data_IF_600228158829
#
_entry.id   IF_600228158829
#
_cell.length_a   1.000
_cell.length_b   1.000
_cell.length_c   1.000
_cell.angle_alpha   90.00
_cell.angle_beta   90.00
_cell.angle_gamma   90.00
#
_symmetry.space_group_name_H-M   'P 1'
#
loop_
_entity.id
_entity.type
_entity.pdbx_description
1 polymer ?
#
# COMPACT_ATOMS: atom_id res chain seq x y z
N UNK A 1 -23.62 34.48 -13.73
CA UNK A 1 -22.45 35.08 -12.84
C UNK A 1 -21.97 33.72 -12.17
N UNK A 2 -20.46 33.25 -12.12
CA UNK A 2 -20.23 32.26 -10.89
C UNK A 2 -20.45 32.73 -9.70
N UNK A 3 -20.76 31.95 -8.74
CA UNK A 3 -20.56 32.15 -7.01
C UNK A 3 -19.41 32.37 -6.67
N UNK A 4 -19.03 33.21 -5.42
CA UNK A 4 -17.61 33.28 -5.24
C UNK A 4 -17.04 31.87 -5.05
N UNK A 5 -17.96 31.01 -4.40
CA UNK A 5 -17.37 29.44 -3.99
C UNK A 5 -16.73 28.72 -5.23
N UNK A 6 -17.60 29.01 -6.29
CA UNK A 6 -16.99 28.32 -7.67
C UNK A 6 -16.32 29.05 -8.44
N UNK A 7 -16.07 30.37 -8.16
CA UNK A 7 -14.88 30.93 -8.97
C UNK A 7 -13.78 30.76 -8.33
N UNK A 8 -13.46 30.10 -6.54
CA UNK A 8 -12.65 30.56 -5.94
C UNK A 8 -11.66 29.05 -6.51
N UNK A 9 -12.96 27.76 -6.22
CA UNK A 9 -12.35 26.23 -7.04
C UNK A 9 -11.79 26.59 -8.24
N UNK A 10 -11.89 27.45 -9.22
CA UNK A 10 -11.89 27.81 -10.75
C UNK A 10 -10.19 28.04 -10.73
N UNK A 11 -10.28 29.08 -9.68
CA UNK A 11 -8.80 30.35 -9.37
C UNK A 11 -7.74 29.04 -9.21
N UNK A 12 -8.81 27.85 -7.81
CA UNK A 12 -7.43 27.65 -7.26
C UNK A 12 -6.58 26.43 -8.25
N UNK A 13 -8.04 25.50 -9.27
CA UNK A 13 -7.58 24.83 -9.63
C UNK A 13 -6.35 24.99 -10.96
N UNK A 14 -6.72 26.37 -11.56
CA UNK A 14 -5.66 26.77 -12.42
C UNK A 14 -4.50 27.33 -11.74
N UNK A 15 -4.08 27.57 -10.68
CA UNK A 15 -3.06 28.21 -9.53
C UNK A 15 -2.03 26.60 -9.74
N UNK A 16 -2.82 25.57 -8.78
CA UNK A 16 -2.54 24.02 -9.39
C UNK A 16 -1.62 23.93 -10.32
N UNK A 17 -2.76 23.77 -10.93
CA UNK A 17 -1.82 23.70 -12.84
C UNK A 17 -1.19 24.12 -13.54
N UNK A 18 -0.83 25.67 -12.88
CA UNK A 18 0.00 26.68 -13.36
C UNK A 18 1.63 25.74 -12.64
N UNK A 19 1.15 25.98 -11.34
CA UNK A 19 2.66 25.38 -10.37
C UNK A 19 2.95 24.10 -10.74
N UNK A 20 2.15 23.11 -11.24
CA UNK A 20 2.84 22.35 -11.69
C UNK A 20 3.70 21.81 -12.95
N UNK A 21 2.85 22.86 -13.71
CA UNK A 21 3.20 22.84 -15.46
C UNK A 21 4.59 23.72 -15.34
N UNK A 22 4.92 24.70 -14.58
CA UNK A 22 5.94 25.61 -14.06
C UNK A 22 7.10 24.58 -13.47
N UNK A 23 6.71 24.20 -12.36
CA UNK A 23 7.39 23.11 -12.09
C UNK A 23 8.47 21.77 -12.80
N UNK A 24 7.14 21.09 -13.75
CA UNK A 24 7.75 20.27 -14.74
C UNK A 24 8.74 21.26 -15.64
N UNK A 25 8.46 22.02 -16.02
CA UNK A 25 8.94 22.91 -17.01
C UNK A 25 10.76 23.46 -16.71
N UNK A 26 10.53 23.33 -15.23
CA UNK A 26 11.64 23.79 -14.51
C UNK A 26 12.56 22.75 -14.54
N UNK A 27 11.94 21.30 -14.55
CA UNK A 27 12.79 20.08 -14.20
C UNK A 27 13.05 19.53 -15.36
N UNK A 28 12.48 20.09 -16.52
CA UNK A 28 12.55 19.94 -17.94
C UNK A 28 13.78 20.12 -18.46
N UNK A 29 14.09 21.95 -18.02
CA UNK A 29 15.47 22.64 -18.30
C UNK A 29 16.61 22.74 -17.85
N UNK A 30 16.22 21.39 -16.62
CA UNK A 30 17.29 21.16 -15.80
C UNK A 30 18.04 19.96 -16.45
N UNK A 31 16.90 18.76 -17.08
CA UNK A 31 17.51 17.90 -17.59
C UNK A 31 18.01 18.18 -19.26
N UNK A 32 18.04 19.37 -19.66
CA UNK A 32 17.89 19.62 -20.99
C UNK A 32 18.95 20.89 -21.64
N UNK A 33 19.02 21.26 -20.37
CA UNK A 33 20.37 22.49 -20.27
C UNK A 33 21.80 22.05 -20.26
N UNK A 34 22.98 22.65 -20.60
CA UNK A 34 24.10 21.89 -20.75
C UNK A 34 24.29 20.93 -21.84
N UNK A 35 23.59 20.28 -22.78
CA UNK A 35 23.54 19.46 -23.37
C UNK A 35 24.14 20.06 -25.08
N UNK A 36 24.60 21.42 -25.02
CA UNK A 36 25.52 21.39 -25.87
C UNK A 36 25.58 23.17 -26.60
N UNK A 37 25.82 23.52 -27.99
CA UNK A 37 26.20 24.83 -27.52
C UNK A 37 25.23 25.64 -28.37
N UNK A 38 24.29 25.30 -28.86
CA UNK A 38 23.33 26.02 -30.03
C UNK A 38 22.99 26.89 -29.94
N UNK A 39 22.02 27.32 -28.79
CA UNK A 39 20.98 28.20 -27.95
C UNK A 39 21.05 28.46 -26.80
N UNK A 40 22.15 28.94 -25.78
CA UNK A 40 22.16 28.88 -24.62
C UNK A 40 22.33 27.42 -24.33
N UNK A 41 23.50 27.00 -24.06
CA UNK A 41 23.55 25.74 -23.42
C UNK A 41 22.72 24.56 -23.62
N UNK A 42 21.69 24.53 -25.02
CA UNK A 42 20.88 23.53 -25.89
C UNK A 42 21.71 22.94 -26.81
N UNK A 43 21.72 21.55 -26.79
CA UNK A 43 21.94 20.79 -28.02
C UNK A 43 20.72 21.11 -28.94
N UNK A 44 20.36 21.10 -30.33
CA UNK A 44 19.65 21.73 -30.98
C UNK A 44 18.37 20.58 -31.23
N UNK A 45 18.32 19.07 -30.65
CA UNK A 45 17.30 18.41 -30.47
C UNK A 45 16.46 18.73 -28.89
N UNK A 46 17.65 18.74 -28.07
CA UNK A 46 16.79 19.40 -26.70
C UNK A 46 16.56 20.54 -26.59
N UNK A 47 17.13 21.35 -27.43
CA UNK A 47 16.72 22.71 -27.18
C UNK A 47 14.88 22.84 -28.16
N UNK A 48 15.08 21.77 -29.18
CA UNK A 48 13.67 21.52 -29.57
C UNK A 48 12.79 20.68 -28.92
N UNK A 49 13.26 20.05 -28.19
CA UNK A 49 12.50 19.12 -27.56
C UNK A 49 11.83 19.98 -26.31
N UNK A 50 12.62 20.77 -25.77
CA UNK A 50 12.44 21.70 -24.43
C UNK A 50 10.97 22.53 -24.77
N UNK A 51 11.51 23.00 -26.21
CA UNK A 51 10.42 24.20 -26.55
C UNK A 51 8.26 23.59 -26.98
N UNK A 52 9.22 22.35 -27.72
CA UNK A 52 8.01 21.61 -27.64
C UNK A 52 7.19 21.15 -26.36
N UNK A 53 7.87 21.24 -25.56
CA UNK A 53 7.38 21.04 -24.33
C UNK A 53 7.05 22.08 -23.59
N UNK A 54 7.35 23.20 -23.49
CA UNK A 54 6.44 24.65 -22.97
C UNK A 54 5.40 24.67 -23.99
N UNK A 55 5.28 24.67 -25.57
CA UNK A 55 3.74 24.93 -25.90
C UNK A 55 3.36 23.78 -25.47
N UNK A 56 3.28 22.48 -25.30
CA UNK A 56 2.38 21.66 -24.82
C UNK A 56 1.56 21.78 -23.25
N UNK A 57 2.91 22.48 -22.75
CA UNK A 57 2.40 23.13 -21.20
C UNK A 57 1.51 24.03 -21.35
N UNK A 58 1.89 24.98 -21.80
CA UNK A 58 0.77 26.50 -21.99
C UNK A 58 -0.87 25.68 -23.00
N UNK A 59 -0.72 24.62 -23.91
CA UNK A 59 -1.67 24.05 -24.77
C UNK A 59 -2.76 23.53 -23.23
N UNK A 60 -1.94 22.77 -22.31
CA UNK A 60 -2.54 22.20 -21.55
C UNK A 60 -3.32 23.23 -20.16
N UNK A 61 -2.33 24.26 -19.89
CA UNK A 61 -3.45 25.37 -19.37
C UNK A 61 -4.48 25.77 -19.87
N UNK A 62 -4.57 26.54 -21.04
CA UNK A 62 -5.31 26.49 -21.62
C UNK A 62 -6.71 26.06 -21.85
N UNK A 63 -6.37 25.15 -22.18
CA UNK A 63 -7.38 24.29 -21.87
C UNK A 63 -7.92 23.67 -20.33
N UNK A 64 -7.53 23.84 -19.91
CA UNK A 64 -7.84 23.72 -18.08
C UNK A 64 -8.72 24.70 -18.50
N UNK A 65 -8.26 26.05 -18.19
CA UNK A 65 -8.85 27.80 -17.86
C UNK A 65 -10.07 27.46 -19.28
N UNK A 66 -9.73 27.38 -19.99
CA UNK A 66 -11.13 27.02 -21.44
C UNK A 66 -12.22 26.17 -20.94
N UNK A 67 -11.77 25.03 -20.39
CA UNK A 67 -13.04 24.05 -19.99
C UNK A 67 -13.62 24.28 -18.43
N UNK A 68 -12.66 24.94 -17.51
CA UNK A 68 -13.21 25.63 -16.28
C UNK A 68 -14.56 26.86 -16.83
N UNK A 69 -14.06 27.62 -17.42
CA UNK A 69 -14.82 28.80 -18.02
C UNK A 69 -16.05 28.07 -18.94
N UNK A 70 -16.27 27.21 -19.29
CA UNK A 70 -17.36 26.10 -19.85
C UNK A 70 -17.01 26.96 -21.23
N UNK A 71 -16.26 27.46 -22.15
CA UNK A 71 -16.21 27.73 -23.44
C UNK A 71 -16.95 26.72 -24.48
N UNK A 72 -18.23 27.19 -25.32
CA UNK A 72 -19.04 26.24 -25.97
C UNK A 72 -18.36 25.63 -26.85
N UNK A 73 -17.39 26.13 -27.87
CA UNK A 73 -16.37 25.46 -28.76
C UNK A 73 -15.37 24.36 -28.34
N UNK A 74 -15.00 24.50 -27.00
CA UNK A 74 -14.11 23.06 -26.29
C UNK A 74 -15.39 22.23 -25.77
N UNK A 75 -16.52 22.67 -25.33
CA UNK A 75 -17.29 21.53 -25.18
C UNK A 75 -17.81 20.52 -26.27
N UNK A 76 -18.03 21.78 -27.30
CA UNK A 76 -18.06 20.78 -29.04
C UNK A 76 -16.99 20.13 -29.10
N UNK A 77 -16.23 21.00 -29.16
CA UNK A 77 -14.75 19.69 -29.25
C UNK A 77 -15.01 18.17 -28.23
N UNK A 78 -14.74 18.54 -27.21
CA UNK A 78 -14.83 17.35 -26.29
C UNK A 78 -16.10 16.29 -26.75
N UNK A 79 -17.65 16.53 -26.85
CA UNK A 79 -18.41 16.12 -27.47
C UNK A 79 -17.49 15.12 -28.22
N UNK A 80 -17.23 15.79 -29.35
CA UNK A 80 -16.61 15.03 -30.71
C UNK A 80 -15.96 13.69 -30.45
N UNK A 81 -15.22 14.50 -29.32
CA UNK A 81 -13.66 13.56 -28.71
C UNK A 81 -14.63 12.23 -27.97
N UNK A 82 -15.64 12.27 -27.14
CA UNK A 82 -16.21 11.19 -26.42
C UNK A 82 -16.92 10.44 -27.60
N UNK A 83 -17.77 10.92 -28.77
CA UNK A 83 -17.95 10.50 -29.98
C UNK A 83 -16.83 9.42 -30.87
N UNK A 84 -15.86 9.72 -30.98
CA UNK A 84 -14.71 9.36 -31.48
C UNK A 84 -14.22 8.04 -30.35
N UNK A 85 -13.80 8.33 -29.43
CA UNK A 85 -13.50 7.30 -28.21
C UNK A 85 -14.86 6.06 -28.20
N UNK A 86 -16.38 5.61 -28.66
CA UNK A 86 -17.07 5.25 -28.90
C UNK A 86 -16.65 4.04 -29.77
N UNK A 87 -15.92 4.85 -30.97
CA UNK A 87 -16.31 4.59 -32.37
C UNK A 87 -14.71 3.65 -31.92
N UNK A 88 -13.97 3.48 -31.12
CA UNK A 88 -13.19 2.88 -31.08
C UNK A 88 -12.96 1.36 -31.13
N UNK A 89 -13.73 1.09 -30.61
CA UNK A 89 -14.24 -0.27 -29.88
C UNK A 89 -13.48 -1.21 -28.97
N UNK A 90 -12.71 -2.31 -29.92
CA UNK A 90 -11.55 -2.64 -28.72
C UNK A 90 -10.28 -1.98 -28.83
N UNK A 91 -9.98 -1.28 -29.82
CA UNK A 91 -9.24 -0.44 -30.19
C UNK A 91 -8.93 0.56 -28.95
N UNK A 92 -9.60 0.94 -28.22
CA UNK A 92 -9.98 1.51 -27.18
C UNK A 92 -9.65 1.23 -25.83
N UNK A 93 -9.55 -0.51 -25.57
CA UNK A 93 -8.44 -0.99 -24.75
C UNK A 93 -7.19 -1.55 -24.68
N UNK A 94 -6.88 -1.47 -26.16
CA UNK A 94 -5.53 -1.71 -26.47
C UNK A 94 -4.78 -0.49 -25.75
N UNK A 95 -5.63 0.75 -25.80
CA UNK A 95 -5.24 2.00 -25.58
C UNK A 95 -5.21 2.29 -24.25
N UNK A 96 -6.31 1.83 -23.73
CA UNK A 96 -5.80 2.11 -21.98
C UNK A 96 -5.12 1.08 -21.06
N UNK A 97 -4.66 -0.13 -21.95
CA UNK A 97 -3.55 -1.30 -21.38
C UNK A 97 -2.49 -0.10 -22.11
N UNK A 98 -1.87 0.19 -22.92
CA UNK A 98 -1.25 0.73 -23.07
C UNK A 98 -0.52 2.19 -22.25
N UNK A 99 -1.54 2.75 -21.92
CA UNK A 99 -1.85 3.93 -21.40
C UNK A 99 -1.52 3.66 -19.46
N UNK A 100 -1.88 2.69 -19.61
CA UNK A 100 -1.40 1.79 -18.16
C UNK A 100 0.00 1.24 -17.81
N UNK A 101 0.52 0.63 -19.04
CA UNK A 101 1.37 0.26 -18.74
C UNK A 101 3.28 0.72 -19.04
N UNK A 102 2.41 1.84 -20.33
CA UNK A 102 3.75 2.81 -21.17
C UNK A 102 4.42 3.64 -20.26
N UNK A 103 4.00 4.55 -18.92
CA UNK A 103 4.69 5.45 -18.52
C UNK A 103 5.29 4.30 -16.87
N UNK A 104 4.63 3.62 -16.61
CA UNK A 104 4.94 2.66 -15.90
C UNK A 104 6.34 2.32 -15.98
N UNK A 105 6.44 1.52 -17.31
CA UNK A 105 7.05 0.66 -18.24
C UNK A 105 8.54 1.73 -18.05
N UNK A 106 8.21 3.30 -18.67
CA UNK A 106 9.46 4.11 -19.19
C UNK A 106 9.92 4.05 -18.33
N UNK A 107 9.53 4.69 -16.77
CA UNK A 107 9.62 5.37 -15.49
C UNK A 107 10.75 4.02 -14.76
N UNK A 108 10.17 2.83 -14.97
CA UNK A 108 10.99 2.04 -14.07
C UNK A 108 11.82 1.36 -15.08
N UNK A 109 11.98 1.05 -16.22
CA UNK A 109 12.62 -0.05 -16.62
C UNK A 109 13.41 0.52 -18.44
N UNK A 110 13.30 2.07 -18.23
CA UNK A 110 14.79 2.76 -19.01
C UNK A 110 15.73 3.97 -18.03
N UNK A 111 16.60 4.17 -18.87
CA UNK A 111 17.26 5.28 -18.02
C UNK A 111 16.24 6.68 -17.86
N UNK A 112 15.19 6.99 -18.17
CA UNK A 112 14.61 8.03 -17.94
C UNK A 112 13.70 8.08 -16.97
N UNK A 113 13.30 6.75 -16.56
CA UNK A 113 13.13 6.73 -14.55
C UNK A 113 14.35 7.28 -13.91
N UNK A 114 15.48 7.69 -14.03
CA UNK A 114 16.77 7.89 -13.26
C UNK A 114 16.82 9.38 -13.36
N UNK A 115 16.56 10.40 -14.65
CA UNK A 115 17.05 11.19 -15.05
C UNK A 115 15.13 12.17 -14.92
N UNK A 116 14.33 11.61 -15.44
CA UNK A 116 13.07 12.34 -14.91
C UNK A 116 12.47 12.74 -13.15
N UNK A 117 12.70 13.74 -12.83
CA UNK A 117 12.12 13.94 -11.34
C UNK A 117 10.75 13.73 -10.91
N UNK A 118 10.57 14.62 -10.10
CA UNK A 118 9.51 14.25 -9.31
C UNK A 118 7.99 14.75 -9.72
N UNK A 119 8.15 16.48 -10.55
CA UNK A 119 7.50 17.22 -11.22
C UNK A 119 6.64 16.69 -12.35
N UNK A 120 8.04 16.12 -13.12
CA UNK A 120 7.06 15.65 -14.40
C UNK A 120 7.09 14.30 -14.42
N UNK A 121 7.61 13.33 -13.26
CA UNK A 121 6.78 12.15 -12.86
C UNK A 121 5.20 12.60 -12.50
N UNK A 122 4.83 13.53 -11.84
CA UNK A 122 3.47 14.15 -11.28
C UNK A 122 2.44 14.53 -12.56
N UNK A 123 3.40 15.39 -13.66
CA UNK A 123 2.73 15.13 -14.92
C UNK A 123 2.75 14.13 -15.41
N UNK A 124 3.45 13.11 -15.96
CA UNK A 124 3.01 12.05 -17.04
C UNK A 124 2.04 11.04 -15.78
N UNK A 125 2.17 11.01 -14.52
CA UNK A 125 1.03 10.24 -13.56
C UNK A 125 -0.46 11.07 -13.98
N UNK A 126 -0.77 12.61 -13.85
CA UNK A 126 -1.68 13.23 -14.02
C UNK A 126 -2.18 13.16 -15.38
N UNK A 127 -1.51 12.83 -16.29
CA UNK A 127 -1.82 13.28 -17.84
C UNK A 127 -2.30 11.55 -18.09
N UNK A 128 -0.99 10.56 -17.77
CA UNK A 128 -2.32 9.36 -17.89
C UNK A 128 -3.48 8.89 -17.04
N UNK A 129 -3.38 9.63 -15.84
CA UNK A 129 -4.82 9.44 -15.36
C UNK A 129 -5.62 9.75 -16.24
N UNK A 130 -6.01 11.33 -16.79
CA UNK A 130 -6.99 12.04 -17.78
C UNK A 130 -7.08 10.95 -18.82
N UNK A 131 -6.54 10.82 -19.60
CA UNK A 131 -6.27 10.05 -21.16
C UNK A 131 -7.05 8.30 -20.92
N UNK A 132 -6.75 8.12 -19.60
CA UNK A 132 -7.25 6.54 -19.35
C UNK A 132 -8.46 7.05 -18.71
N UNK A 133 -8.94 7.88 -17.62
CA UNK A 133 -10.06 8.18 -17.22
C UNK A 133 -10.81 8.50 -18.81
N UNK A 134 -10.56 9.29 -19.53
CA UNK A 134 -11.39 9.71 -20.98
C UNK A 134 -11.49 8.03 -21.25
N UNK A 135 -10.76 7.39 -20.94
CA UNK A 135 -10.79 5.92 -22.02
C UNK A 135 -11.72 4.76 -21.33
N UNK A 136 -11.83 4.55 -19.68
CA UNK A 136 -12.76 4.28 -19.14
C UNK A 136 -14.14 4.84 -19.01
N UNK A 137 -14.59 5.95 -19.02
CA UNK A 137 -15.57 6.72 -19.18
C UNK A 137 -16.71 5.94 -20.18
N UNK A 138 -17.85 6.09 -19.72
CA UNK A 138 -19.09 4.97 -20.62
C UNK A 138 -19.75 5.83 -21.08
N UNK A 139 -19.84 7.22 -20.78
CA UNK A 139 -21.15 8.15 -20.90
C UNK A 139 -21.24 8.29 -22.71
N UNK A 140 -22.48 8.00 -23.00
CA UNK A 140 -21.30 9.08 -24.83
C UNK A 140 -21.78 10.32 -24.70
N UNK A 141 -22.39 11.08 -23.94
CA UNK A 141 -22.30 12.95 -24.53
C UNK A 141 -20.89 12.66 -23.30
N UNK A 142 -19.96 12.47 -22.35
CA UNK A 142 -19.08 13.15 -21.39
C UNK A 142 -18.02 12.70 -22.27
N UNK A 143 -17.01 13.59 -22.08
CA UNK A 143 -14.96 12.86 -22.63
C UNK A 143 -14.80 12.44 -21.01
N UNK A 144 -15.14 13.20 -20.11
CA UNK A 144 -14.71 12.23 -18.77
C UNK A 144 -15.45 12.17 -17.73
N UNK A 145 -15.77 11.39 -16.78
CA UNK A 145 -16.95 11.17 -15.91
C UNK A 145 -15.96 10.97 -14.25
N UNK A 146 -16.42 11.45 -13.04
CA UNK A 146 -15.66 11.26 -12.20
C UNK A 146 -15.10 9.97 -12.24
N UNK A 147 -16.50 8.75 -11.83
CA UNK A 147 -16.07 7.54 -11.66
C UNK A 147 -14.74 6.83 -12.90
N UNK A 148 -14.89 7.19 -14.35
CA UNK A 148 -13.68 7.12 -15.15
C UNK A 148 -12.73 7.45 -14.60
N UNK A 149 -12.53 8.52 -14.16
CA UNK A 149 -11.24 9.14 -13.54
C UNK A 149 -10.88 8.84 -12.20
N UNK A 150 -11.69 8.33 -11.43
CA UNK A 150 -11.53 7.52 -10.25
C UNK A 150 -10.71 6.60 -10.38
N UNK A 151 -11.51 5.55 -11.21
CA UNK A 151 -10.98 4.13 -11.86
C UNK A 151 -9.57 4.55 -12.32
N UNK A 152 -9.00 5.38 -13.05
CA UNK A 152 -7.90 5.48 -14.02
C UNK A 152 -6.84 5.48 -12.84
N UNK A 153 -6.90 6.45 -11.61
CA UNK A 153 -5.96 6.54 -10.72
C UNK A 153 -5.75 5.64 -10.17
N UNK A 154 -6.74 4.91 -10.14
CA UNK A 154 -6.75 3.64 -9.31
C UNK A 154 -5.95 2.84 -9.36
N UNK A 155 -6.26 2.44 -10.93
CA UNK A 155 -5.53 1.02 -11.98
C UNK A 155 -3.96 2.04 -11.68
N UNK A 156 -3.63 3.61 -12.53
CA UNK A 156 -2.21 3.70 -12.58
C UNK A 156 -1.38 3.22 -11.07
N UNK A 157 -2.21 4.01 -10.29
CA UNK A 157 -1.19 4.03 -9.20
C UNK A 157 -1.40 2.81 -8.65
N UNK A 158 -2.37 1.91 -8.74
CA UNK A 158 -2.10 0.12 -8.69
C UNK A 158 -1.16 -0.43 -9.70
N UNK A 159 -0.94 -0.02 -10.89
CA UNK A 159 0.34 -0.70 -11.27
C UNK A 159 1.46 -0.19 -11.06
N UNK A 160 1.66 1.06 -10.95
CA UNK A 160 2.92 1.32 -10.45
C UNK A 160 3.41 1.28 -9.36
N UNK A 161 2.66 0.87 -7.98
CA UNK A 161 3.15 0.53 -6.86
C UNK A 161 3.68 -1.41 -7.23
N UNK A 162 2.31 -1.87 -7.82
CA UNK A 162 2.77 -3.39 -8.33
C UNK A 162 4.30 -3.50 -9.04
N UNK A 163 4.07 -2.73 -10.09
CA UNK A 163 5.74 -3.06 -10.77
C UNK A 163 6.59 -2.66 -10.15
N UNK A 164 6.58 -1.75 -9.45
CA UNK A 164 7.76 -1.02 -8.01
C UNK A 164 7.72 -2.23 -7.58
N UNK A 165 7.05 -2.69 -6.82
CA UNK A 165 7.50 -4.24 -6.31
C UNK A 165 8.20 -5.03 -6.68
N UNK A 166 8.11 -5.43 -8.48
CA UNK A 166 8.88 -6.13 -9.27
C UNK A 166 9.96 -5.78 -9.11
N UNK A 167 10.26 -4.75 -9.30
CA UNK A 167 11.18 -3.47 -9.95
C UNK A 167 12.66 -4.03 -9.58
N UNK A 168 13.32 -4.89 -8.92
CA UNK A 168 14.11 -5.71 -8.57
C UNK A 168 14.35 -7.57 -8.83
N UNK A 169 13.46 -8.07 -9.44
CA UNK A 169 13.57 -9.32 -9.70
C UNK A 169 14.26 -9.32 -10.88
N UNK A 170 15.83 -9.66 -10.69
CA UNK A 170 16.55 -10.36 -11.35
C UNK A 170 17.34 -11.72 -10.99
N UNK A 171 17.76 -12.04 -11.76
CA UNK A 171 19.17 -13.01 -11.32
C UNK A 171 20.40 -12.99 -10.99
N UNK A 172 20.63 -11.66 -10.75
CA UNK A 172 22.09 -11.05 -10.26
C UNK A 172 22.12 -11.51 -9.05
N UNK A 173 23.57 -12.12 -8.78
CA UNK A 173 24.18 -12.22 -7.36
C UNK A 173 24.40 -11.74 -6.59
N UNK A 174 24.35 -10.42 -7.19
CA UNK A 174 24.78 -9.05 -5.70
C UNK A 174 23.45 -8.98 -5.37
N UNK A 175 23.65 -8.28 -4.15
CA UNK A 175 22.70 -7.09 -3.29
C UNK A 175 22.81 -5.86 -3.95
N UNK A 176 21.04 -5.79 -4.62
CA UNK A 176 20.41 -4.76 -5.40
C UNK A 176 20.14 -3.52 -4.36
N UNK A 177 20.05 -3.41 -2.98
CA UNK A 177 19.77 -2.88 -1.73
C UNK A 177 20.24 -2.83 -0.45
N UNK A 178 20.25 -1.69 0.36
CA UNK A 178 20.21 -2.06 1.88
C UNK A 178 19.56 -3.42 2.42
N UNK A 179 20.96 -3.85 2.99
CA UNK A 179 19.84 -5.51 3.55
C UNK A 179 19.88 -6.37 3.35
N UNK A 180 19.14 -6.10 1.38
CA UNK A 180 19.24 -7.06 0.94
C UNK A 180 19.54 -8.95 1.29
N UNK A 181 20.89 -8.81 1.20
CA UNK A 181 21.86 -10.06 1.24
C UNK A 181 20.84 -10.69 2.53
N UNK A 182 21.34 -9.74 3.96
CA UNK A 182 21.09 -10.40 5.15
C UNK A 182 19.68 -10.70 5.26
N UNK A 183 18.54 -10.57 4.38
CA UNK A 183 16.84 -10.07 4.63
C UNK A 183 17.15 -11.79 3.74
N UNK A 184 17.71 -12.36 3.23
CA UNK A 184 17.43 -13.99 2.38
C UNK A 184 17.95 -14.66 3.07
N UNK A 185 19.42 -14.42 3.54
CA UNK A 185 19.78 -15.10 4.59
C UNK A 185 18.99 -15.29 5.73
N UNK A 186 18.58 -14.52 6.20
CA UNK A 186 17.49 -14.86 7.48
C UNK A 186 16.26 -15.66 6.86
N UNK A 187 15.28 -14.96 5.89
CA UNK A 187 14.60 -15.81 5.38
C UNK A 187 14.65 -17.41 4.70
N UNK A 188 15.75 -17.56 4.81
CA UNK A 188 16.18 -19.23 3.95
C UNK A 188 16.74 -19.74 5.54
N UNK A 189 17.01 -19.64 6.95
CA UNK A 189 17.01 -19.91 7.64
C UNK A 189 16.15 -21.07 8.32
N UNK A 190 14.87 -20.71 8.27
CA UNK A 190 13.83 -21.54 8.61
C UNK A 190 13.84 -22.92 7.74
N UNK A 191 13.56 -22.69 6.53
CA UNK A 191 13.07 -23.49 5.70
C UNK A 191 13.97 -24.68 4.80
N UNK A 192 15.19 -23.46 4.69
CA UNK A 192 16.55 -23.85 3.48
C UNK A 192 18.05 -23.76 4.37
N UNK A 193 17.50 -24.51 5.29
CA UNK A 193 18.99 -24.24 6.52
C UNK A 193 20.36 -24.97 5.72
N UNK A 194 20.25 -26.41 5.28
CA UNK A 194 20.45 -27.39 4.63
C UNK A 194 21.30 -26.71 3.36
N UNK A 195 20.84 -25.69 2.76
CA UNK A 195 21.76 -24.87 1.70
C UNK A 195 22.88 -24.18 2.22
N UNK A 196 23.51 -24.17 3.61
CA UNK A 196 24.70 -23.86 4.52
C UNK A 196 25.39 -25.11 4.62
N UNK A 197 26.80 -24.53 4.28
CA UNK A 197 27.82 -26.04 4.70
C UNK A 197 28.06 -24.97 6.88
N UNK A 198 26.78 -25.76 7.73
CA UNK A 198 27.15 -25.11 8.99
C UNK A 198 26.71 -26.20 9.57
N UNK A 199 27.52 -25.71 11.18
CA UNK A 199 27.40 -27.39 11.73
C UNK A 199 26.08 -27.64 12.73
N UNK A 200 25.45 -29.22 12.35
CA UNK A 200 23.95 -29.22 12.58
C UNK A 200 23.60 -29.15 14.07
N UNK A 201 24.61 -29.11 14.94
CA UNK A 201 24.39 -29.19 16.40
C UNK A 201 24.53 -27.47 16.64
N UNK A 202 24.83 -26.74 16.16
CA UNK A 202 24.52 -24.77 16.57
C UNK A 202 23.65 -24.10 15.67
N UNK A 203 23.04 -23.56 16.27
CA UNK A 203 22.02 -22.43 15.68
C UNK A 203 22.73 -21.50 14.65
N UNK A 204 22.03 -21.42 13.69
CA UNK A 204 22.66 -20.24 12.78
C UNK A 204 21.86 -18.99 13.43
N UNK A 205 22.57 -17.96 13.68
CA UNK A 205 22.11 -16.80 13.91
C UNK A 205 21.05 -15.69 12.71
N UNK A 206 20.16 -15.61 13.37
CA UNK A 206 18.89 -15.13 12.43
C UNK A 206 18.55 -13.55 13.40
N UNK A 207 18.69 -12.75 12.36
CA UNK A 207 18.34 -11.00 12.94
C UNK A 207 16.54 -11.07 12.71
N UNK A 208 15.97 -11.61 11.85
CA UNK A 208 14.77 -11.61 11.49
C UNK A 208 13.69 -12.08 12.53
N UNK A 209 12.71 -11.76 12.75
CA UNK A 209 11.17 -12.37 14.15
C UNK A 209 10.74 -13.48 12.88
N UNK A 210 10.61 -14.46 13.63
CA UNK A 210 10.03 -15.99 13.03
C UNK A 210 9.11 -15.95 11.77
N UNK A 211 8.37 -15.16 12.33
CA UNK A 211 6.98 -14.77 10.95
C UNK A 211 7.20 -14.02 9.89
N UNK A 212 8.58 -13.58 9.86
CA UNK A 212 9.29 -13.08 8.56
C UNK A 212 9.98 -14.12 8.10
N UNK A 213 10.45 -14.77 8.44
CA UNK A 213 11.00 -16.11 8.27
C UNK A 213 10.25 -17.14 7.11
N UNK A 214 8.98 -17.27 8.18
CA UNK A 214 8.20 -17.77 7.80
C UNK A 214 7.68 -17.59 6.71
N UNK A 215 6.68 -16.00 6.21
CA UNK A 215 6.74 -15.40 5.13
C UNK A 215 7.57 -15.57 3.54
N UNK A 216 9.07 -14.82 4.67
CA UNK A 216 9.85 -14.85 3.22
C UNK A 216 10.38 -15.86 2.84
N UNK A 217 10.49 -17.29 3.83
CA UNK A 217 10.98 -18.53 3.20
C UNK A 217 10.32 -19.32 2.86
N UNK A 218 9.31 -19.04 2.45
CA UNK A 218 8.29 -20.50 1.71
C UNK A 218 8.98 -20.55 0.31
N UNK A 219 9.66 -20.09 -0.12
CA UNK A 219 10.15 -20.32 -1.36
C UNK A 219 11.11 -21.58 -1.53
N UNK A 220 12.01 -21.54 0.31
CA UNK A 220 13.18 -22.38 0.39
C UNK A 220 12.34 -23.90 1.01
N UNK A 221 10.75 -24.05 1.10
CA UNK A 221 10.86 -25.53 1.05
C UNK A 221 10.50 -26.54 -0.53
N UNK A 222 10.81 -25.38 -1.42
CA UNK A 222 11.22 -26.12 -2.76
C UNK A 222 12.88 -26.72 -2.35
N UNK A 223 13.23 -27.49 -3.33
CA UNK A 223 14.76 -27.86 -3.47
C UNK A 223 15.04 -26.40 -4.84
N UNK A 224 16.50 -26.50 -4.48
CA UNK A 224 17.23 -25.73 -5.81
C UNK A 224 16.67 -24.25 -6.39
N UNK A 225 16.01 -23.25 -5.11
CA UNK A 225 15.59 -22.04 -5.38
C UNK A 225 16.51 -20.93 -6.37
N UNK A 226 15.98 -20.50 -7.05
CA UNK A 226 17.16 -19.80 -7.75
C UNK A 226 16.93 -18.33 -6.96
N UNK A 227 18.07 -17.38 -7.11
CA UNK A 227 18.12 -16.10 -7.07
C UNK A 227 16.48 -15.20 -7.21
N UNK A 228 15.85 -15.65 -8.39
CA UNK A 228 15.25 -15.04 -9.26
C UNK A 228 14.09 -15.20 -8.71
N UNK A 229 13.57 -16.29 -8.07
CA UNK A 229 12.74 -16.66 -7.57
C UNK A 229 12.16 -16.31 -6.04
N UNK A 230 13.53 -16.50 -5.56
CA UNK A 230 13.63 -15.66 -4.51
C UNK A 230 13.25 -14.20 -3.96
N UNK A 231 13.35 -13.54 -5.37
CA UNK A 231 13.07 -12.05 -5.34
C UNK A 231 11.61 -11.91 -5.50
N UNK A 232 11.69 -12.55 -6.95
CA UNK A 232 10.21 -12.49 -7.46
C UNK A 232 9.02 -13.11 -6.12
N UNK A 233 9.44 -14.23 -5.22
CA UNK A 233 8.54 -14.31 -4.01
C UNK A 233 7.97 -12.51 -3.11
N UNK A 234 9.79 -12.34 -2.74
CA UNK A 234 9.98 -10.92 -1.89
C UNK A 234 8.75 -9.87 -3.15
N UNK A 235 8.79 -9.72 -4.01
CA UNK A 235 8.11 -8.50 -4.93
C UNK A 235 7.07 -8.95 -4.62
N UNK A 236 5.84 -9.97 -5.17
CA UNK A 236 5.05 -10.29 -4.81
C UNK A 236 4.40 -10.49 -3.13
N UNK A 237 5.09 -10.92 -2.38
CA UNK A 237 4.93 -10.37 -0.84
C UNK A 237 4.53 -8.72 -0.12
N UNK A 238 5.50 -8.29 -1.46
CA UNK A 238 5.47 -6.86 -0.91
C UNK A 238 4.28 -5.80 -1.87
N UNK A 239 3.35 -6.92 -2.60
CA UNK A 239 2.08 -6.42 -3.51
C UNK A 239 0.89 -7.14 -3.88
N UNK A 240 0.55 -8.49 -3.42
CA UNK A 240 -0.11 -9.18 -3.36
C UNK A 240 -0.98 -9.68 -2.26
N UNK A 241 -0.39 -9.43 -0.97
CA UNK A 241 -1.24 -9.49 0.19
C UNK A 241 -1.91 -8.44 0.17
N UNK A 242 -1.37 -7.35 0.07
CA UNK A 242 -1.89 -5.79 0.21
C UNK A 242 -3.74 -5.75 -0.91
N UNK A 243 -3.55 -6.54 -2.13
CA UNK A 243 -4.36 -6.19 -2.56
C UNK A 243 -5.80 -7.66 -2.12
N UNK A 244 -4.95 -8.71 -1.79
CA UNK A 244 -5.94 -9.98 -1.02
C UNK A 244 -6.49 -9.29 0.15
N UNK A 245 -6.05 -8.40 0.73
CA UNK A 245 -7.03 -7.72 1.90
C UNK A 245 -8.43 -6.77 1.46
N UNK A 246 -7.69 -6.08 0.44
CA UNK A 246 -9.22 -5.57 -0.63
C UNK A 246 -10.09 -6.38 -0.94
N UNK A 247 -9.72 -7.75 -1.20
CA UNK A 247 -10.63 -8.33 -1.52
C UNK A 247 -11.36 -9.16 -0.74
N UNK A 248 -10.88 -9.42 0.53
CA UNK A 248 -11.24 -10.06 1.68
C UNK A 248 -12.81 -9.17 2.39
N UNK A 249 -11.99 -8.06 2.68
CA UNK A 249 -12.41 -7.02 3.16
C UNK A 249 -13.60 -6.62 2.89
N UNK A 250 -13.44 -5.98 1.62
CA UNK A 250 -15.04 -5.68 0.71
C UNK A 250 -15.23 -6.57 -0.28
N UNK A 251 -16.30 -7.61 0.57
CA UNK A 251 -16.88 -8.98 0.41
C UNK A 251 -18.13 -8.09 -1.20
N UNK A 252 -17.99 -9.35 -1.89
CA UNK A 252 -18.43 -9.16 -3.26
C UNK A 252 -20.32 -8.44 -3.46
N UNK A 253 -20.75 -8.89 -2.37
CA UNK A 253 -22.36 -9.06 -2.50
C UNK A 253 -22.90 -7.48 -2.64
N UNK A 254 -21.95 -6.21 -2.06
CA UNK A 254 -22.32 -4.84 -2.71
C UNK A 254 -21.52 -4.26 -3.93
N UNK A 255 -20.90 -5.28 -4.58
CA UNK A 255 -20.05 -4.51 -5.46
C UNK A 255 -20.00 -5.44 -6.81
N UNK A 256 -20.26 -4.77 -7.81
CA UNK A 256 -19.82 -5.32 -9.64
C UNK A 256 -18.41 -6.24 -9.57
N UNK A 257 -18.16 -7.06 -9.99
CA UNK A 257 -16.89 -7.73 -10.22
C UNK A 257 -15.66 -6.81 -10.35
N UNK A 258 -15.96 -5.85 -11.13
CA UNK A 258 -14.89 -4.57 -12.19
C UNK A 258 -14.69 -3.68 -10.43
N UNK A 259 -16.03 -3.37 -9.81
CA UNK A 259 -16.30 -2.52 -9.01
C UNK A 259 -15.26 -3.28 -7.35
N UNK A 260 -15.36 -4.54 -7.38
CA UNK A 260 -14.66 -5.16 -6.58
C UNK A 260 -13.13 -5.42 -6.27
N UNK A 261 -13.15 -5.31 -7.77
CA UNK A 261 -11.89 -5.34 -8.40
C UNK A 261 -10.55 -3.61 -8.01
N UNK A 262 -11.51 -2.91 -8.08
CA UNK A 262 -10.94 -1.55 -8.32
C UNK A 262 -10.91 -1.23 -6.42
N UNK A 263 -11.77 -1.43 -6.15
CA UNK A 263 -11.69 -1.42 -4.38
C UNK A 263 -10.86 -2.11 -3.63
N UNK A 264 -10.58 -3.63 -4.21
CA UNK A 264 -9.36 -4.23 -4.12
C UNK A 264 -7.71 -3.15 -4.74
N UNK A 265 -7.86 -2.88 -5.71
CA UNK A 265 -6.35 -2.24 -5.90
C UNK A 265 -6.51 -0.56 -5.26
N UNK A 266 -7.08 -0.34 -5.05
CA UNK A 266 -7.28 1.31 -4.11
C UNK A 266 -6.99 0.53 -2.74
N UNK A 267 -7.46 -0.24 -1.92
CA UNK A 267 -6.98 -0.96 -0.68
C UNK A 267 -5.21 -1.13 -0.79
N UNK A 268 -4.75 -2.15 -1.82
CA UNK A 268 -3.59 -2.06 -2.32
C UNK A 268 -2.94 -0.69 -1.82
N UNK A 269 -3.17 0.59 -2.65
CA UNK A 269 -2.51 1.28 -2.86
C UNK A 269 -2.48 2.40 -1.54
N UNK A 270 -3.51 2.13 -0.83
CA UNK A 270 -3.59 3.00 0.13
C UNK A 270 -2.62 2.05 1.52
N UNK A 271 -2.69 0.66 1.71
CA UNK A 271 -2.14 0.50 3.04
C UNK A 271 -1.03 0.45 2.68
N UNK A 272 -0.30 -0.17 1.06
CA UNK A 272 0.93 -0.32 1.22
C UNK A 272 1.57 1.08 1.49
N UNK A 273 1.23 2.45 1.75
CA UNK A 273 1.88 3.40 2.07
C UNK A 273 2.37 3.39 3.30
N UNK A 274 1.92 2.26 4.38
CA UNK A 274 2.92 2.71 5.63
C UNK A 274 3.44 1.15 5.51
N UNK A 275 4.57 1.32 6.16
CA UNK A 275 5.36 0.31 6.55
C UNK A 275 5.14 -0.82 7.20
N UNK A 276 3.63 -1.49 6.53
CA UNK A 276 3.50 -2.98 7.43
C UNK A 276 3.99 -4.04 6.90
N UNK A 277 4.71 -4.76 7.83
CA UNK A 277 5.75 -5.81 7.70
C UNK A 277 4.18 -7.35 6.94
N UNK A 278 4.98 -8.16 6.38
CA UNK A 278 4.02 -9.07 5.75
C UNK A 278 3.29 -9.94 6.83
N UNK A 279 3.92 -10.26 8.14
CA UNK A 279 3.47 -11.55 9.33
C UNK A 279 1.90 -10.48 8.99
N UNK A 280 2.19 -9.16 9.62
CA UNK A 280 0.71 -8.14 10.40
C UNK A 280 0.00 -8.09 9.61
N UNK A 281 0.26 -7.82 7.79
CA UNK A 281 -0.84 -7.94 6.81
C UNK A 281 -1.38 -9.07 6.85
N UNK A 282 -0.80 -10.10 6.76
CA UNK A 282 -1.32 -11.87 6.43
C UNK A 282 -2.36 -11.66 8.08
N UNK A 283 -1.82 -11.23 9.03
CA UNK A 283 -2.94 -11.37 9.95
C UNK A 283 -4.18 -10.84 9.79
N UNK A 284 -4.22 -9.30 9.49
CA UNK A 284 -5.43 -8.35 8.79
C UNK A 284 -6.26 -8.98 7.88
N UNK A 285 -5.45 -10.27 7.21
CA UNK A 285 -6.29 -10.77 6.13
C UNK A 285 -7.00 -11.80 6.67
N UNK A 286 -6.14 -12.36 7.82
CA UNK A 286 -7.16 -13.74 8.65
C UNK A 286 -8.05 -13.14 9.64
N UNK A 287 -7.92 -11.95 10.00
CA UNK A 287 -9.33 -11.11 10.72
C UNK A 287 -9.94 -10.43 9.89
N UNK A 288 -9.86 -9.84 8.68
CA UNK A 288 -11.05 -9.38 7.59
C UNK A 288 -11.93 -10.94 7.03
N UNK A 289 -11.40 -11.72 7.18
CA UNK A 289 -11.67 -13.03 6.91
C UNK A 289 -12.61 -13.80 7.95
N UNK A 290 -12.36 -13.90 9.29
CA UNK A 290 -13.24 -14.25 10.17
C UNK A 290 -14.36 -13.05 10.65
N UNK A 291 -14.48 -11.90 10.14
CA UNK A 291 -15.30 -11.01 10.28
C UNK A 291 -16.54 -11.36 9.46
N UNK A 292 -17.89 -11.44 10.62
CA UNK A 292 -18.85 -12.01 10.10
C UNK A 292 -19.12 -13.65 9.78
N UNK A 293 -17.93 -13.98 10.02
CA UNK A 293 -18.28 -15.73 9.66
C UNK A 293 -18.79 -16.19 11.46
N UNK A 294 -19.38 -17.58 11.35
CA UNK A 294 -19.46 -17.94 12.95
C UNK A 294 -18.71 -18.46 13.76
N UNK A 295 -18.69 -18.23 15.17
CA UNK A 295 -17.99 -17.50 15.93
C UNK A 295 -17.17 -18.82 16.60
N UNK A 296 -17.76 -19.69 16.08
CA UNK A 296 -16.65 -21.13 15.93
C UNK A 296 -15.74 -21.64 14.90
N UNK A 297 -15.84 -20.41 13.89
CA UNK A 297 -14.72 -19.90 12.99
C UNK A 297 -13.83 -18.98 13.58
N UNK A 298 -14.66 -18.40 14.07
CA UNK A 298 -13.88 -16.62 14.10
C UNK A 298 -13.28 -16.50 15.12
N UNK A 299 -13.78 -17.60 16.58
CA UNK A 299 -12.99 -17.43 17.68
C UNK A 299 -11.42 -18.20 17.78
N UNK A 300 -11.53 -19.62 17.46
CA UNK A 300 -10.24 -20.37 16.95
C UNK A 300 -9.42 -18.89 16.16
N UNK A 301 -10.30 -18.82 14.75
CA UNK A 301 -8.77 -17.72 13.83
C UNK A 301 -8.37 -17.27 14.52
N UNK A 302 -9.29 -16.36 15.26
CA UNK A 302 -8.32 -14.76 16.45
C UNK A 302 -7.57 -15.12 16.91
N UNK A 303 -7.58 -16.05 17.85
CA UNK A 303 -6.64 -16.99 18.76
C UNK A 303 -5.41 -16.82 18.17
N UNK A 304 -5.61 -17.78 16.85
CA UNK A 304 -3.89 -18.46 16.25
C UNK A 304 -3.94 -17.22 15.22
N UNK A 305 -4.40 -15.88 15.06
CA UNK A 305 -4.07 -15.11 14.67
C UNK A 305 -3.51 -14.09 15.57
N UNK A 306 -3.59 -13.81 16.55
CA UNK A 306 -3.40 -13.08 17.87
C UNK A 306 -1.90 -13.65 17.92
N UNK A 307 -1.92 -15.23 18.31
CA UNK A 307 -0.29 -15.66 18.55
C UNK A 307 0.34 -15.44 17.55
N UNK A 308 -0.02 -15.48 16.63
CA UNK A 308 1.03 -15.58 15.06
C UNK A 308 1.49 -14.16 15.10
N UNK A 309 0.74 -13.05 15.28
CA UNK A 309 1.32 -11.88 15.76
C UNK A 309 2.22 -11.14 16.59
N UNK A 310 1.94 -12.08 17.68
CA UNK A 310 2.94 -12.11 18.65
C UNK A 310 4.78 -12.63 18.38
N UNK A 311 4.30 -13.78 17.99
CA UNK A 311 5.41 -14.68 17.55
C UNK A 311 6.12 -13.67 16.87
N UNK A 312 5.27 -12.92 15.78
CA UNK A 312 6.30 -12.07 14.67
C UNK A 312 7.06 -11.03 15.53
N UNK A 313 5.85 -10.11 16.25
CA UNK A 313 6.30 -9.31 16.91
C UNK A 313 5.74 -8.98 17.71
N UNK A 314 6.34 -8.94 19.43
CA UNK A 314 5.61 -8.64 20.52
C UNK A 314 4.60 -7.67 20.58
N UNK A 315 5.01 -5.84 20.19
CA UNK A 315 4.52 -4.99 19.56
C UNK A 315 2.90 -5.41 19.26
N UNK A 316 2.86 -6.49 18.78
CA UNK A 316 1.19 -6.46 17.53
C UNK A 316 0.44 -7.42 18.68
N UNK A 317 0.70 -8.06 19.62
CA UNK A 317 0.07 -9.05 20.44
C UNK A 317 -1.51 -8.67 20.25
N UNK A 318 -2.15 -7.25 20.80
CA UNK A 318 -3.65 -7.01 20.98
C UNK A 318 -3.62 -6.49 19.44
N UNK A 319 -2.99 -6.42 18.34
CA UNK A 319 -3.55 -5.74 16.65
C UNK A 319 -4.72 -6.67 16.74
N UNK A 320 -4.49 -7.96 16.23
CA UNK A 320 -5.96 -8.80 16.05
C UNK A 320 -6.99 -8.86 16.48
N UNK A 321 -6.90 -9.31 17.97
CA UNK A 321 -8.18 -8.68 18.96
C UNK A 321 -8.68 -7.26 18.68
N UNK A 322 -8.08 -6.35 18.76
CA UNK A 322 -8.18 -4.97 18.30
C UNK A 322 -9.16 -4.90 17.31
N UNK A 323 -8.47 -5.26 16.46
CA UNK A 323 -9.11 -4.61 14.92
C UNK A 323 -10.76 -5.82 14.79
N UNK A 324 -10.43 -7.21 15.71
CA UNK A 324 -12.11 -7.93 15.67
C UNK A 324 -13.02 -7.26 16.00
N UNK A 325 -12.72 -6.80 17.16
CA UNK A 325 -13.62 -6.12 17.92
C UNK A 325 -13.93 -4.59 17.34
N UNK A 326 -12.81 -4.14 16.67
CA UNK A 326 -13.51 -2.61 15.87
C UNK A 326 -14.43 -3.11 14.64
N UNK A 327 -14.17 -4.06 14.19
CA UNK A 327 -15.03 -4.91 12.92
C UNK A 327 -16.41 -5.34 13.63
N UNK A 328 -16.43 -5.35 14.52
CA UNK A 328 -17.54 -6.51 15.01
C UNK A 328 -18.75 -5.32 15.29
N UNK A 329 -18.34 -4.12 16.22
CA UNK A 329 -18.65 -2.85 15.84
C UNK A 329 -19.01 -2.21 15.06
N UNK A 330 -18.15 -2.02 14.09
CA UNK A 330 -18.12 -1.20 13.18
C UNK A 330 -18.68 -1.80 11.74
N UNK A 331 -19.56 -2.66 11.75
CA UNK A 331 -20.42 -3.60 11.45
C UNK A 331 -21.60 -4.03 11.42
N UNK A 332 -22.11 -3.56 13.16
CA UNK A 332 -23.12 -4.00 13.61
C UNK A 332 -24.44 -2.97 13.31
N UNK A 333 -25.52 -4.06 13.22
CA UNK A 333 -26.89 -2.57 13.07
C UNK A 333 -27.36 -2.61 14.80
N UNK A 334 -27.86 -1.35 14.33
CA UNK A 334 -28.06 -0.36 15.65
C UNK A 334 -30.36 -0.72 15.70
N UNK A 335 -30.29 -1.20 16.50
CA UNK A 335 -31.84 -1.70 16.63
C UNK A 335 -32.13 -0.63 18.00
N UNK A 336 -33.00 0.48 17.44
CA UNK A 336 -33.36 1.58 18.50
C UNK A 336 -32.49 2.33 18.98
N UNK A 337 -31.50 2.57 17.66
CA UNK A 337 -30.04 3.48 17.86
C UNK A 337 -29.50 2.51 19.37
N UNK A 338 -29.28 1.67 19.34
CA UNK A 338 -28.10 0.72 20.28
C UNK A 338 -27.84 -0.81 19.71
N UNK A 339 -26.84 -0.83 20.32
CA UNK A 339 -26.16 -2.06 20.20
C UNK A 339 -26.52 -3.52 20.76
N UNK A 340 -26.90 -4.34 19.63
CA UNK A 340 -27.90 -5.82 20.26
C UNK A 340 -27.45 -6.19 21.50
N UNK A 341 -27.53 -7.24 21.93
CA UNK A 341 -26.80 -8.19 23.13
C UNK A 341 -26.17 -9.17 22.26
N UNK A 342 -26.25 -9.29 21.00
CA UNK A 342 -25.66 -10.60 20.10
C UNK A 342 -24.55 -9.91 19.78
N UNK A 343 -24.77 -8.15 19.18
CA UNK A 343 -23.30 -7.74 19.03
C UNK A 343 -22.20 -7.75 19.76
N UNK A 344 -22.60 -7.38 20.96
CA UNK A 344 -21.61 -7.56 22.22
C UNK A 344 -20.80 -8.75 22.83
N UNK A 345 -22.02 -9.85 22.78
CA UNK A 345 -21.53 -11.15 23.21
C UNK A 345 -20.40 -11.39 21.54
N UNK A 346 -21.06 -11.18 20.81
CA UNK A 346 -19.81 -11.84 19.43
C UNK A 346 -18.20 -10.83 19.25
N UNK A 347 -18.34 -9.19 19.93
CA UNK A 347 -17.35 -8.33 20.07
C UNK A 347 -16.61 -8.86 21.52
N UNK A 348 -16.94 -9.40 22.36
CA UNK A 348 -16.35 -9.62 23.71
C UNK A 348 -15.40 -10.98 23.69
N UNK A 349 -16.48 -12.20 22.72
CA UNK A 349 -15.69 -13.78 22.43
C UNK A 349 -14.55 -13.16 21.13
N UNK A 350 -14.69 -12.53 20.59
CA UNK A 350 -13.53 -12.04 19.32
C UNK A 350 -12.22 -11.45 20.10
N UNK A 351 -12.69 -10.53 20.90
CA UNK A 351 -11.65 -9.92 21.64
C UNK A 351 -10.88 -10.49 23.02
N UNK A 352 -11.89 -11.87 23.54
CA UNK A 352 -11.52 -12.22 24.39
C UNK A 352 -10.32 -13.70 23.66
N UNK A 353 -10.48 -13.95 22.45
CA UNK A 353 -10.08 -14.94 21.45
C UNK A 353 -8.64 -14.06 21.07
N UNK A 354 -8.64 -12.76 21.28
CA UNK A 354 -7.38 -11.99 20.45
C UNK A 354 -6.53 -11.86 21.38
N UNK A 355 -6.90 -11.47 23.12
CA UNK A 355 -6.36 -11.35 24.39
C UNK A 355 -5.19 -13.07 24.65
N UNK A 356 -6.54 -13.92 24.41
CA UNK A 356 -6.13 -15.03 24.60
C UNK A 356 -5.03 -15.62 23.84
N UNK A 357 -5.04 -15.69 22.77
CA UNK A 357 -4.00 -15.89 21.51
C UNK A 357 -2.54 -14.83 21.58
N UNK A 358 -2.76 -13.34 21.40
CA UNK A 358 -1.66 -13.02 21.53
C UNK A 358 -0.91 -13.03 23.12
N UNK A 359 -1.83 -12.88 24.37
CA UNK A 359 -0.91 -12.79 25.44
C UNK A 359 -0.86 -13.82 26.34
N UNK A 360 -1.80 -14.89 26.15
CA UNK A 360 -1.37 -16.13 26.97
C UNK A 360 -1.16 -16.99 26.70
N UNK A 361 -1.33 -17.28 25.46
CA UNK A 361 -0.95 -18.71 24.41
C UNK A 361 0.74 -18.79 24.58
N UNK A 362 1.42 -17.48 24.14
CA UNK A 362 3.25 -17.34 24.23
C UNK A 362 3.34 -18.56 25.92
N UNK A 363 3.07 -18.02 26.59
CA UNK A 363 3.25 -18.93 27.92
C UNK A 363 2.98 -19.85 28.38
N UNK A 364 2.11 -20.75 27.68
CA UNK A 364 1.90 -22.04 28.04
C UNK A 364 1.75 -22.87 26.48
N UNK A 365 1.44 -22.54 25.46
CA UNK A 365 1.48 -23.31 24.31
C UNK A 365 3.20 -23.80 23.88
N UNK A 366 4.04 -23.43 24.41
CA UNK A 366 5.76 -24.20 24.19
C UNK A 366 5.46 -24.79 24.97
N UNK A 367 5.44 -24.54 26.30
CA UNK A 367 5.29 -26.58 27.39
C UNK A 367 4.78 -26.93 26.54
N UNK A 368 2.79 -27.02 26.38
CA UNK A 368 2.20 -27.98 25.68
C UNK A 368 2.72 -29.18 24.34
N UNK A 369 3.30 -27.85 23.74
CA UNK A 369 3.84 -28.50 22.52
C UNK A 369 4.83 -29.42 22.81
N UNK A 370 5.70 -28.71 23.64
CA UNK A 370 6.93 -29.36 24.17
C UNK A 370 5.92 -31.12 24.56
N UNK A 371 4.99 -31.07 25.50
CA UNK A 371 4.60 -32.63 26.60
C UNK A 371 4.08 -33.45 25.02
N UNK A 372 3.99 -32.88 24.14
CA UNK A 372 3.16 -33.80 22.70
C UNK A 372 4.01 -34.39 22.36
N UNK A 373 4.88 -33.31 21.93
CA UNK A 373 6.39 -33.82 20.72
C UNK A 373 6.93 -34.88 21.84
N UNK A 374 7.71 -34.19 22.88
CA UNK A 374 7.88 -35.55 23.67
C UNK A 374 7.06 -36.86 24.43
N UNK A 375 5.84 -37.23 24.27
CA UNK A 375 4.62 -37.76 24.11
C UNK A 375 5.35 -38.89 22.91
N UNK A 376 4.80 -38.21 21.63
CA UNK A 376 4.91 -38.78 19.79
C UNK A 376 6.44 -39.07 20.48
N UNK A 377 7.31 -38.83 20.88
CA UNK A 377 8.62 -39.51 20.82
C UNK A 377 9.20 -38.60 19.42
N UNK A 378 8.88 -37.35 19.07
CA UNK A 378 9.32 -36.34 18.04
C UNK A 378 10.41 -35.60 18.62
N UNK A 379 10.63 -35.30 20.12
CA UNK A 379 11.40 -34.55 20.37
C UNK A 379 12.99 -34.11 20.00
N UNK A 380 12.59 -32.71 19.53
CA UNK A 380 13.69 -32.33 18.70
C UNK A 380 13.65 -30.90 19.39
N UNK A 381 14.58 -30.93 20.24
CA UNK A 381 14.77 -29.71 21.45
C UNK A 381 14.87 -28.05 20.89
N UNK A 382 15.08 -28.14 19.40
CA UNK A 382 15.54 -26.60 18.25
C UNK A 382 14.08 -26.43 18.04
N UNK A 383 13.30 -26.76 18.17
CA UNK A 383 11.54 -26.20 17.79
C UNK A 383 11.20 -25.95 19.33
N UNK A 384 11.64 -26.47 20.22
CA UNK A 384 11.02 -25.44 21.40
C UNK A 384 11.46 -23.96 22.02
N UNK A 385 12.91 -23.78 22.01
CA UNK A 385 13.70 -22.69 21.64
C UNK A 385 12.75 -21.70 21.17
N UNK A 386 12.50 -22.13 20.08
CA UNK A 386 12.18 -20.90 19.17
C UNK A 386 10.42 -20.38 19.29
N UNK A 387 9.73 -21.19 19.73
CA UNK A 387 8.04 -20.87 20.55
C UNK A 387 8.47 -19.74 21.72
N UNK A 388 8.25 -18.32 20.80
CA UNK A 388 8.58 -17.12 21.92
C UNK A 388 8.56 -17.08 23.39
N UNK A 389 9.19 -17.08 24.22
CA UNK A 389 8.86 -16.69 25.92
C UNK A 389 8.28 -15.24 25.54
N UNK A 390 6.72 -15.79 25.91
CA UNK A 390 5.69 -14.52 26.15
C UNK A 390 6.01 -13.52 26.65
N UNK A 391 5.85 -12.19 26.49
CA UNK A 391 5.62 -10.69 27.12
C UNK A 391 6.07 -10.45 28.69
N UNK A 392 6.35 -10.28 29.46
CA UNK A 392 6.52 -9.86 30.68
C UNK A 392 6.14 -7.92 31.02
N UNK A 393 5.44 -7.59 31.82
CA UNK A 393 5.38 -6.74 32.21
C UNK A 393 6.67 -5.75 32.66
N UNK A 394 7.74 -6.49 33.04
CA UNK A 394 9.01 -6.05 33.35
C UNK A 394 9.98 -6.00 32.43
N UNK A 395 9.43 -6.85 31.28
CA UNK A 395 10.42 -6.61 30.33
C UNK A 395 10.05 -5.50 29.06
N UNK A 396 8.56 -5.41 29.35
CA UNK A 396 8.39 -3.82 28.82
C UNK A 396 8.33 -2.76 29.42
N UNK A 397 8.50 -2.69 31.30
CA UNK A 397 9.37 -1.45 31.75
C UNK A 397 10.04 -1.32 31.20
N UNK A 398 11.50 -2.06 31.00
CA UNK A 398 12.92 -2.10 31.19
C UNK A 398 13.11 -2.01 29.34
N UNK A 399 12.14 -2.58 28.41
CA UNK A 399 12.61 -1.92 27.53
C UNK A 399 11.72 0.21 26.83
N UNK A 400 10.87 0.09 27.83
CA UNK A 400 10.72 1.37 27.46
C UNK A 400 11.63 2.68 28.17
N UNK A 401 11.56 2.35 29.36
CA UNK A 401 13.30 2.87 30.20
C UNK A 401 14.21 2.92 29.62
N UNK A 402 14.93 1.91 28.47
CA UNK A 402 15.89 1.84 27.80
C UNK A 402 15.94 2.57 26.36
N UNK A 403 14.81 3.29 26.15
CA UNK A 403 14.86 3.99 24.65
C UNK A 403 14.53 5.26 24.85
N UNK A 404 15.99 6.38 24.92
CA UNK A 404 15.57 7.58 25.34
C UNK A 404 15.72 7.94 23.85
N UNK A 405 15.53 7.43 22.52
CA UNK A 405 15.45 7.68 21.37
C UNK A 405 13.97 7.87 21.12
N UNK A 406 12.97 7.12 21.86
CA UNK A 406 11.78 7.51 21.69
C UNK A 406 11.22 8.70 22.89
N UNK A 407 11.38 9.05 23.63
CA UNK A 407 10.99 10.56 23.86
C UNK A 407 11.87 11.12 23.18
N UNK A 408 13.01 11.16 23.09
CA UNK A 408 13.47 12.83 22.14
C UNK A 408 12.79 12.87 20.78
N UNK A 409 11.77 11.83 20.16
CA UNK A 409 11.32 12.03 18.78
C UNK A 409 9.82 12.02 19.03
N UNK A 410 9.15 12.35 20.39
CA UNK A 410 8.05 12.70 20.54
C UNK A 410 7.78 14.14 20.39
N UNK A 411 8.49 15.18 20.27
CA UNK A 411 8.82 16.69 20.00
C UNK A 411 9.63 16.72 18.78
N UNK A 412 9.61 18.34 18.57
CA UNK A 412 10.63 18.60 17.31
C UNK A 412 11.79 18.49 17.73
N UNK A 413 12.47 18.02 17.03
CA UNK A 413 14.44 17.06 16.88
C UNK A 413 14.81 17.22 15.77
N UNK A 414 16.49 17.00 15.57
CA UNK A 414 17.24 17.28 14.20
C UNK A 414 16.76 16.13 13.41
N UNK A 415 16.28 14.96 13.98
CA UNK A 415 16.42 13.95 12.99
C UNK A 415 14.84 13.32 12.55
N UNK A 416 13.28 14.40 13.26
CA UNK A 416 12.59 14.78 12.68
C UNK A 416 11.75 15.94 13.14
N UNK A 417 12.00 17.49 12.11
CA UNK A 417 12.18 18.05 12.47
C UNK A 417 10.21 18.63 13.28
N UNK A 418 9.39 17.90 12.28
CA UNK A 418 8.01 18.32 13.47
C UNK A 418 7.72 17.41 14.80
N UNK A 419 8.36 16.19 14.90
CA UNK A 419 8.07 15.32 16.36
C UNK A 419 7.06 14.78 16.19
N UNK A 420 7.24 12.86 16.57
CA UNK A 420 5.63 12.48 16.07
C UNK A 420 4.56 12.75 16.76
N UNK A 421 4.52 14.13 18.15
CA UNK A 421 3.00 14.38 17.89
C UNK A 421 2.22 15.22 17.02
N UNK A 422 3.00 16.43 16.62
CA UNK A 422 3.02 16.78 15.62
C UNK A 422 2.21 16.12 14.73
N UNK A 423 3.76 15.03 13.78
CA UNK A 423 3.48 14.50 12.77
C UNK A 423 1.96 13.46 12.67
N UNK A 424 1.70 12.86 14.06
CA UNK A 424 0.20 12.55 14.02
C UNK A 424 -0.75 13.19 13.97
N UNK A 425 -0.54 14.41 14.44
CA UNK A 425 -1.67 15.02 14.32
C UNK A 425 -2.26 15.49 13.18
N UNK A 426 -1.07 15.91 12.09
CA UNK A 426 -1.03 16.13 10.73
C UNK A 426 -1.58 15.14 10.21
N UNK A 427 -0.86 13.95 10.74
CA UNK A 427 -1.52 12.40 9.66
C UNK A 427 -3.18 12.29 10.06
N UNK A 428 -3.11 12.11 11.39
CA UNK A 428 -5.07 12.15 11.28
C UNK A 428 -5.78 12.71 12.02
N UNK A 429 -5.44 14.17 12.03
CA UNK A 429 -6.35 15.58 12.73
C UNK A 429 -7.43 15.39 11.32
N UNK A 430 -7.05 15.88 9.99
CA UNK A 430 -8.64 16.14 9.34
C UNK A 430 -9.62 14.54 9.47
N UNK A 431 -8.92 13.25 9.10
CA UNK A 431 -9.74 12.30 9.24
C UNK A 431 -10.43 12.22 10.86
N UNK A 432 -9.93 12.88 12.17
CA UNK A 432 -10.81 12.77 13.23
C UNK A 432 -11.61 14.14 13.09
N UNK A 433 -11.17 14.91 12.58
CA UNK A 433 -12.08 16.53 12.43
C UNK A 433 -13.70 15.98 10.83
N UNK A 434 -13.67 15.30 10.30
CA UNK A 434 -14.40 14.59 9.34
C UNK A 434 -15.06 13.83 10.11
N UNK A 435 -14.72 12.57 11.04
CA UNK A 435 -15.74 11.70 11.77
C UNK A 435 -16.36 12.90 12.65
N UNK A 436 -15.73 13.48 13.38
CA UNK A 436 -16.65 14.79 14.65
C UNK A 436 -17.23 15.40 13.97
N UNK A 437 -17.27 15.65 12.36
CA UNK A 437 -18.12 16.42 11.44
C UNK A 437 -19.37 15.51 11.35
N UNK A 438 -19.29 14.58 10.90
CA UNK A 438 -20.32 13.78 10.15
C UNK A 438 -21.23 12.94 11.55
N UNK A 439 -20.47 12.86 12.96
CA UNK A 439 -20.95 12.42 13.94
C UNK A 439 -21.67 13.76 14.52
N UNK A 440 -21.45 14.73 14.54
CA UNK A 440 -21.80 15.71 14.84
C UNK A 440 -23.68 16.50 14.04
N UNK A 441 -23.15 16.34 12.79
CA UNK A 441 -24.37 16.65 11.72
C UNK A 441 -25.15 15.30 12.10
N UNK A 442 -24.81 14.06 12.33
CA UNK A 442 -25.85 12.69 11.96
C UNK A 442 -26.21 12.59 10.35
N UNK A 443 -24.91 12.71 10.21
CA UNK A 443 -24.96 12.23 8.54
C UNK A 443 -24.29 11.25 8.27
N UNK A 444 -24.23 9.93 9.24
CA UNK A 444 -23.61 8.92 9.35
C UNK A 444 -24.81 7.41 8.47
#
# INVERSE_FOLDING_TARGET
>A
MPTSRTLFRRLGSIALATSLLTAAGYEFYNITWGTGVWLGEFSLKWGLAFLLFLVLAVAMLQSIILILWRNETILSLLSRLAGFRNKLGILRWLFAVAVLILPVWMLQYTAWGLVIGKYLRLLIWAVSAVVLGYLLTRSKEKPLEWMGLLAALTLISGAAVFVLSLGNVTSYPFSLGWSEGNRWWDYSILFGRDIYIYPDDKPIPVLLDIGRQFIGGIPFLLPNVTIWQARLWVGLVNAVPYFILGLVAFRSSQFTRWQWFLVSVWVMVFVIQGPIHPPLLWCAILVAFAWGKPLWLAVPLIFVTSYFAEVSRYTWLFAPGMWAVMLEFGGASLQDGKLTRASWARAIWVGAAGVLGGYVAPFYLPTLVAGIMSFLGLSNPKVLSNLGSGVTLSGISSGVDSQPLLWYRLFPNATYPEGILIGLLLAVGPLIAVLFYVSSTRRW
#
